data_IF_721887326292
#
_entry.id   IF_721887326292
#
_cell.length_a   1.000
_cell.length_b   1.000
_cell.length_c   1.000
_cell.angle_alpha   90.00
_cell.angle_beta   90.00
_cell.angle_gamma   90.00
#
_symmetry.space_group_name_H-M   'P 1'
#
loop_
_entity.id
_entity.type
_entity.pdbx_description
1 polymer ?
#
# COMPACT_ATOMS: atom_id res chain seq x y z
N UNK A 1 3.43 12.00 -22.74
CA UNK A 1 2.89 11.79 -20.90
C UNK A 1 4.08 12.47 -20.31
N UNK A 2 3.82 13.51 -19.66
CA UNK A 2 4.68 14.14 -18.77
C UNK A 2 5.29 13.12 -17.64
N UNK A 3 6.58 13.15 -16.99
CA UNK A 3 7.20 12.19 -16.22
C UNK A 3 6.60 12.60 -15.02
N UNK A 4 6.02 13.52 -14.46
CA UNK A 4 5.07 14.02 -13.27
C UNK A 4 3.58 12.85 -13.02
N UNK A 5 3.14 12.98 -14.61
CA UNK A 5 1.25 12.18 -14.53
C UNK A 5 2.20 10.81 -14.69
N UNK A 6 2.95 10.46 -15.26
CA UNK A 6 3.65 8.93 -14.94
C UNK A 6 3.50 8.46 -13.59
N UNK A 7 4.27 9.69 -12.61
CA UNK A 7 5.00 9.09 -11.26
C UNK A 7 3.70 9.56 -10.30
N UNK A 8 2.68 9.79 -10.45
CA UNK A 8 1.36 9.59 -9.94
C UNK A 8 0.51 8.49 -10.22
N UNK A 9 0.62 8.35 -11.37
CA UNK A 9 -0.63 7.08 -11.97
C UNK A 9 0.46 5.54 -11.43
N UNK A 10 1.56 5.98 -11.49
CA UNK A 10 2.34 4.44 -10.82
C UNK A 10 2.05 4.71 -9.40
N UNK A 11 2.36 6.12 -8.73
CA UNK A 11 1.81 5.98 -6.87
C UNK A 11 0.29 5.33 -7.21
N UNK A 12 -0.29 5.81 -7.98
CA UNK A 12 -1.66 4.67 -7.39
C UNK A 12 -1.92 3.21 -7.72
N UNK A 13 -1.44 3.12 -8.79
CA UNK A 13 -1.67 1.77 -8.94
C UNK A 13 -0.68 1.08 -7.78
N UNK A 14 0.27 1.50 -7.33
CA UNK A 14 1.14 1.00 -6.04
C UNK A 14 -0.04 0.47 -4.73
N UNK A 15 -0.59 2.45 -4.83
CA UNK A 15 -1.39 2.00 -3.78
C UNK A 15 -2.81 1.26 -3.46
N UNK A 16 -3.07 0.78 -4.86
CA UNK A 16 -4.19 0.00 -4.92
C UNK A 16 -3.79 -1.50 -4.32
N UNK A 17 -2.38 -1.80 -5.33
CA UNK A 17 -1.40 -3.14 -5.23
C UNK A 17 -1.84 -3.38 -3.68
N UNK A 18 -0.99 -2.32 -2.49
CA UNK A 18 -0.68 -1.89 -1.03
C UNK A 18 -2.57 -2.69 -0.58
N UNK A 19 -3.27 -2.01 -0.92
CA UNK A 19 -4.56 -1.75 -0.44
C UNK A 19 -5.24 -3.00 -0.47
N UNK A 20 -4.94 -4.16 -1.38
CA UNK A 20 -5.11 -5.38 -1.73
C UNK A 20 -4.56 -6.30 -0.89
N UNK A 21 -3.15 -6.18 -1.01
CA UNK A 21 -2.50 -6.86 -0.07
C UNK A 21 -2.08 -7.12 1.46
N UNK A 22 -2.77 -5.80 1.86
CA UNK A 22 -2.53 -5.80 3.43
C UNK A 22 -3.94 -6.33 3.41
N UNK A 23 -5.13 -6.14 2.70
CA UNK A 23 -6.72 -7.51 2.68
C UNK A 23 -6.05 -8.97 2.91
N UNK A 24 -5.25 -9.56 1.94
CA UNK A 24 -4.87 -10.51 1.85
C UNK A 24 -3.86 -11.07 2.80
N UNK A 25 -2.96 -10.17 3.40
CA UNK A 25 -1.92 -10.63 4.62
C UNK A 25 -3.22 -10.45 6.16
N UNK A 26 -4.13 -9.76 6.28
CA UNK A 26 -4.94 -10.22 7.13
C UNK A 26 -6.04 -11.28 7.26
N UNK A 27 -6.24 -11.87 6.27
CA UNK A 27 -6.94 -12.95 5.78
C UNK A 27 -5.77 -13.90 6.18
N UNK A 28 -4.94 -14.30 5.58
CA UNK A 28 -3.89 -15.51 5.36
C UNK A 28 -3.00 -15.43 7.44
N UNK A 29 -2.80 -14.01 8.01
CA UNK A 29 -2.55 -14.16 9.31
C UNK A 29 -3.99 -14.62 10.31
N UNK A 30 -5.02 -14.12 9.99
CA UNK A 30 -6.12 -14.71 10.77
C UNK A 30 -6.44 -16.29 10.87
N UNK A 31 -5.93 -17.13 9.46
CA UNK A 31 -6.02 -18.18 9.24
C UNK A 31 -4.94 -18.91 9.38
N UNK A 32 -3.39 -18.05 9.71
CA UNK A 32 -2.11 -18.89 10.75
C UNK A 32 -2.80 -19.37 12.08
N UNK A 33 -2.82 -17.69 13.30
CA UNK A 33 -3.49 -17.43 14.10
C UNK A 33 -4.39 -18.69 14.66
N UNK A 34 -5.59 -18.88 13.82
CA UNK A 34 -6.61 -19.83 13.48
C UNK A 34 -5.63 -21.25 13.47
N UNK A 35 -5.23 -21.61 13.01
CA UNK A 35 -4.43 -23.10 13.32
C UNK A 35 -3.53 -23.10 14.28
N UNK A 36 -2.85 -22.22 14.79
CA UNK A 36 -2.13 -21.99 16.03
C UNK A 36 -2.96 -22.68 17.49
N UNK A 37 -4.15 -21.49 16.93
CA UNK A 37 -4.83 -21.64 18.70
C UNK A 37 -5.76 -22.94 18.62
N UNK A 38 -6.06 -23.63 17.22
CA UNK A 38 -6.96 -24.66 17.74
C UNK A 38 -6.28 -25.85 18.28
N UNK A 39 -4.91 -25.77 18.34
CA UNK A 39 -4.17 -26.99 19.17
C UNK A 39 -3.60 -26.60 20.88
N UNK A 40 -4.48 -26.43 21.53
CA UNK A 40 -4.75 -25.87 23.01
C UNK A 40 -3.64 -26.77 23.76
N UNK A 41 -3.24 -27.90 23.45
CA UNK A 41 -1.99 -28.59 23.81
C UNK A 41 -0.73 -28.16 23.51
N UNK A 42 -0.57 -27.30 22.37
CA UNK A 42 0.60 -27.27 21.49
C UNK A 42 1.11 -28.90 20.72
N UNK A 43 0.32 -29.60 20.68
CA UNK A 43 0.62 -31.03 20.15
C UNK A 43 0.51 -31.41 19.07
N UNK A 44 1.51 -31.10 17.90
CA UNK A 44 0.80 -31.14 16.60
C UNK A 44 1.54 -32.44 15.41
N UNK A 45 0.32 -33.13 15.44
CA UNK A 45 1.06 -34.06 14.14
C UNK A 45 1.67 -33.55 13.22
N UNK A 46 3.01 -34.36 12.84
CA UNK A 46 3.48 -33.70 11.34
C UNK A 46 3.03 -33.38 10.41
N UNK A 47 1.61 -33.40 10.19
CA UNK A 47 0.90 -32.50 9.08
C UNK A 47 0.58 -31.26 9.32
N UNK A 48 -0.16 -31.13 10.25
CA UNK A 48 -0.35 -30.31 11.10
C UNK A 48 0.88 -28.78 10.95
N UNK A 49 2.23 -29.48 11.44
CA UNK A 49 3.50 -28.70 11.53
C UNK A 49 3.80 -27.92 9.98
N UNK A 50 3.71 -29.22 9.01
CA UNK A 50 3.62 -28.89 7.82
C UNK A 50 2.67 -28.03 7.16
N UNK A 51 1.53 -27.87 7.62
CA UNK A 51 0.37 -27.04 7.07
C UNK A 51 0.77 -25.52 7.44
N UNK A 52 0.84 -25.67 9.24
CA UNK A 52 1.36 -24.16 9.87
C UNK A 52 2.58 -23.17 9.24
N UNK A 53 3.92 -24.78 9.15
CA UNK A 53 4.59 -23.88 8.47
C UNK A 53 4.68 -23.11 7.07
N UNK A 54 3.40 -24.25 5.85
CA UNK A 54 3.43 -23.44 4.74
C UNK A 54 2.65 -22.34 4.47
N UNK A 55 1.33 -22.09 5.82
CA UNK A 55 0.63 -21.00 5.57
C UNK A 55 1.62 -19.60 6.64
N UNK A 56 2.76 -19.96 7.42
CA UNK A 56 3.88 -18.95 7.82
C UNK A 56 4.39 -18.37 6.84
N UNK A 57 5.28 -18.93 5.96
CA UNK A 57 5.85 -19.31 4.70
C UNK A 57 5.10 -18.33 3.55
N UNK A 58 4.08 -18.39 3.57
CA UNK A 58 3.04 -17.57 2.97
C UNK A 58 2.89 -16.27 3.34
N UNK A 59 2.56 -15.90 4.46
CA UNK A 59 2.31 -14.73 5.14
C UNK A 59 3.86 -13.78 5.01
N UNK A 60 4.67 -14.60 5.40
CA UNK A 60 6.18 -13.71 5.40
C UNK A 60 6.55 -13.10 4.01
N UNK A 61 6.22 -14.04 2.71
CA UNK A 61 5.99 -14.29 1.71
C UNK A 61 5.19 -12.38 1.01
N UNK A 62 4.28 -12.52 1.35
CA UNK A 62 2.82 -11.51 1.21
C UNK A 62 3.69 -10.27 2.07
N UNK A 63 4.52 -10.23 2.76
CA UNK A 63 5.10 -9.13 3.95
C UNK A 63 5.84 -8.84 3.16
N UNK A 64 7.07 -9.31 2.71
CA UNK A 64 8.49 -9.31 2.00
C UNK A 64 8.15 -8.33 0.43
N UNK A 65 6.74 -9.38 0.35
CA UNK A 65 5.71 -8.21 -1.34
C UNK A 65 5.44 -6.48 -0.77
N UNK A 66 4.67 -6.81 0.57
CA UNK A 66 4.66 -5.15 0.84
C UNK A 66 5.31 -4.40 0.92
N UNK A 67 6.28 -4.75 1.66
CA UNK A 67 7.87 -4.08 1.85
C UNK A 67 8.12 -3.24 1.00
N UNK A 68 8.39 -4.50 -0.41
CA UNK A 68 8.72 -4.04 -1.67
C UNK A 68 7.91 -2.36 -2.61
N UNK A 69 6.76 -2.79 -2.31
CA UNK A 69 5.41 -2.04 -2.91
C UNK A 69 5.71 -0.47 -1.83
N UNK A 70 6.11 -0.69 -0.76
CA UNK A 70 6.29 0.14 0.39
C UNK A 70 7.31 1.35 -0.01
N UNK A 71 8.62 0.81 -0.32
CA UNK A 71 9.31 1.49 -0.52
C UNK A 71 9.39 2.05 -1.99
N UNK A 72 8.78 1.29 -3.17
CA UNK A 72 8.57 2.01 -4.44
C UNK A 72 7.38 2.98 -4.59
N UNK A 73 6.76 3.08 -3.25
CA UNK A 73 5.95 4.31 -3.25
C UNK A 73 6.68 5.39 -2.34
N UNK A 74 7.26 4.79 -1.49
CA UNK A 74 8.23 6.07 -0.64
C UNK A 74 8.90 6.88 -1.79
N UNK A 75 9.60 5.68 -2.56
CA UNK A 75 10.53 6.66 -3.89
C UNK A 75 9.67 7.58 -4.68
N UNK A 76 8.78 7.11 -5.26
CA UNK A 76 7.60 8.07 -5.87
C UNK A 76 7.08 9.46 -5.02
N UNK A 77 6.94 9.28 -3.91
CA UNK A 77 6.70 10.17 -3.04
C UNK A 77 8.05 10.81 -2.77
N UNK A 78 9.02 10.75 -2.43
CA UNK A 78 10.34 11.60 -2.65
C UNK A 78 10.38 12.38 -3.89
N UNK A 79 10.36 11.59 -5.25
CA UNK A 79 10.65 12.44 -6.01
C UNK A 79 9.44 13.64 -6.70
N UNK A 80 8.01 13.08 -5.93
CA UNK A 80 7.21 14.31 -6.12
C UNK A 80 7.49 15.14 -4.97
N UNK A 81 7.61 15.03 -3.93
CA UNK A 81 7.96 16.11 -3.32
C UNK A 81 9.46 16.91 -3.63
N UNK A 82 10.78 16.37 -4.15
CA UNK A 82 11.59 16.90 -4.55
C UNK A 82 10.93 18.06 -5.89
N UNK A 83 9.64 17.81 -6.34
CA UNK A 83 9.29 18.78 -7.66
C UNK A 83 8.78 19.90 -7.07
N UNK A 84 7.93 19.86 -5.61
CA UNK A 84 6.86 20.58 -5.02
C UNK A 84 7.75 21.44 -4.33
N UNK A 85 9.07 20.94 -3.94
CA UNK A 85 10.05 21.61 -3.12
C UNK A 85 10.22 23.21 -3.23
N UNK A 86 10.26 23.61 -4.53
CA UNK A 86 10.55 24.67 -4.90
C UNK A 86 9.23 25.84 -5.07
N UNK A 87 8.18 25.31 -4.69
CA UNK A 87 6.85 25.91 -4.64
C UNK A 87 6.43 26.29 -3.75
N UNK A 88 7.46 26.42 -2.40
CA UNK A 88 7.10 27.13 -0.98
C UNK A 88 6.16 26.52 -0.58
N UNK A 89 5.16 25.62 -0.46
CA UNK A 89 4.54 24.85 -0.09
C UNK A 89 2.75 24.88 -1.36
N UNK A 90 1.59 25.26 -0.50
CA UNK A 90 0.94 24.59 -1.48
C UNK A 90 0.10 23.48 -1.59
N UNK A 91 -1.45 23.45 -2.70
CA UNK A 91 -1.61 22.27 -2.71
C UNK A 91 -1.55 22.31 -3.90
N UNK A 92 -1.43 20.73 -4.98
CA UNK A 92 -1.52 20.49 -6.02
C UNK A 92 -2.51 19.72 -6.77
N UNK A 93 -3.23 20.26 -7.57
CA UNK A 93 -4.25 19.34 -8.21
C UNK A 93 -4.38 18.23 -9.14
N UNK A 94 -3.86 17.24 -9.28
CA UNK A 94 -3.26 15.96 -10.50
C UNK A 94 -4.78 15.36 -10.89
N UNK A 95 -5.38 16.06 -12.21
CA UNK A 95 -6.21 15.43 -13.38
C UNK A 95 -5.83 13.94 -13.13
N UNK A 96 -6.83 13.01 -13.07
CA UNK A 96 -6.81 11.15 -13.35
C UNK A 96 -7.67 11.11 -14.63
N UNK A 97 -7.18 9.82 -15.23
CA UNK A 97 -8.39 9.50 -16.26
C UNK A 97 -9.69 8.76 -15.63
N UNK A 98 -9.44 8.30 -14.28
CA UNK A 98 -10.25 8.07 -13.36
C UNK A 98 -12.05 8.61 -13.23
N UNK A 99 -12.79 8.28 -13.76
CA UNK A 99 -14.24 8.80 -13.86
C UNK A 99 -14.66 9.02 -12.60
N UNK A 100 -14.78 8.13 -11.37
CA UNK A 100 -14.88 8.19 -10.19
C UNK A 100 -14.17 8.80 -9.37
N UNK A 101 -12.70 8.98 -9.31
CA UNK A 101 -11.73 10.18 -8.57
C UNK A 101 -11.16 10.72 -9.20
N UNK A 102 -11.61 11.79 -10.00
CA UNK A 102 -11.43 12.73 -11.36
C UNK A 102 -10.49 13.45 -10.80
N UNK A 103 -9.77 13.69 -9.58
CA UNK A 103 -8.81 14.09 -8.98
C UNK A 103 -8.06 13.87 -7.66
N UNK A 104 -7.08 14.47 -7.87
CA UNK A 104 -5.98 13.55 -6.93
C UNK A 104 -5.22 15.25 -5.84
N UNK A 105 -5.51 15.77 -4.34
CA UNK A 105 -4.67 16.63 -4.29
C UNK A 105 -3.86 16.21 -3.96
N UNK A 106 -2.60 16.66 -3.59
CA UNK A 106 -1.26 16.71 -2.78
C UNK A 106 -0.90 17.80 -2.23
N UNK A 107 -0.48 17.81 -1.54
CA UNK A 107 -0.02 19.38 0.02
C UNK A 107 1.33 18.58 0.53
N UNK A 108 2.20 19.34 1.22
CA UNK A 108 3.25 18.76 1.58
C UNK A 108 3.01 19.30 3.06
N UNK A 109 3.37 18.92 4.52
CA UNK A 109 2.80 18.66 5.75
C UNK A 109 4.07 17.94 6.22
N UNK A 110 4.73 18.99 7.24
CA UNK A 110 5.67 18.49 8.29
C UNK A 110 6.94 18.23 6.86
N UNK A 111 7.31 18.58 6.07
CA UNK A 111 8.31 17.76 5.20
C UNK A 111 8.06 16.55 4.39
N UNK A 112 6.64 16.27 4.70
CA UNK A 112 6.30 14.99 4.05
C UNK A 112 5.18 15.15 2.80
N UNK A 113 5.28 14.51 1.48
CA UNK A 113 3.69 14.71 0.94
C UNK A 113 2.53 14.25 1.04
N UNK A 114 1.76 14.63 1.77
CA UNK A 114 0.11 13.93 2.13
C UNK A 114 -0.41 13.83 0.36
N UNK A 115 -1.33 13.07 0.28
CA UNK A 115 -2.22 13.25 -0.80
C UNK A 115 -4.04 12.66 -0.41
N UNK A 116 -4.71 12.88 -1.31
CA UNK A 116 -5.97 12.51 -0.87
C UNK A 116 -6.94 12.46 -2.28
N UNK A 117 -8.00 11.67 -2.46
CA UNK A 117 -8.95 11.41 -3.85
C UNK A 117 -9.64 12.42 -3.19
N UNK A 118 -9.80 13.25 -4.12
CA UNK A 118 -11.19 14.26 -4.22
C UNK A 118 -12.23 13.21 -5.26
N UNK A 119 -13.79 13.33 -4.01
CA UNK A 119 -14.71 13.08 -4.97
C UNK A 119 -15.21 14.01 -5.68
N UNK A 120 -15.69 14.51 -7.10
CA UNK A 120 -16.03 15.04 -7.94
C UNK A 120 -17.76 16.27 -7.58
N UNK A 121 -17.55 16.06 -6.23
CA UNK A 121 -18.57 17.06 -5.07
C UNK A 121 -17.75 17.66 -4.56
N UNK A 122 -17.37 18.68 -5.02
CA UNK A 122 -17.23 19.88 -4.50
C UNK A 122 -15.66 20.28 -4.58
N UNK A 123 -14.95 21.33 -5.81
CA UNK A 123 -14.56 22.25 -5.89
C UNK A 123 -15.24 23.34 -6.11
#
# INVERSE_FOLDING_TARGET
MSVLKTKVDELFAQDQQLNALEKEIKVKKAHYHHLLLKNQEKSYTDDEVMMINTVHEEVTALESRRAGFRDQSNSIKQFLLSKLAPLGGGKWVHQTTDPIHPHWEFWVEDDELKYARLNGNNY
#
